data_IF_765495980456
#
_entry.id   IF_765495980456
#
_cell.length_a   1.000
_cell.length_b   1.000
_cell.length_c   1.000
_cell.angle_alpha   90.00
_cell.angle_beta   90.00
_cell.angle_gamma   90.00
#
_symmetry.space_group_name_H-M   'P 1'
#
loop_
_entity.id
_entity.type
_entity.pdbx_description
1 polymer ?
#
# COMPACT_ATOMS: atom_id res chain seq x y z
N UNK A 1 -8.84 -4.55 -0.54
CA UNK A 1 -9.09 -5.53 -1.50
C UNK A 1 -9.96 -4.00 -2.49
N UNK A 2 -9.84 -3.71 -3.45
CA UNK A 2 -10.82 -2.77 -4.27
C UNK A 2 -11.17 -3.67 -5.34
N UNK A 3 -13.08 -2.91 -5.23
CA UNK A 3 -13.25 -3.60 -6.76
C UNK A 3 -13.59 -2.84 -7.91
N UNK A 4 -12.71 -3.96 -8.73
CA UNK A 4 -12.00 -3.37 -10.30
C UNK A 4 -12.73 -2.10 -11.14
N UNK A 5 -13.88 -2.27 -10.87
CA UNK A 5 -14.96 -1.06 -11.34
C UNK A 5 -14.28 0.32 -10.91
N UNK A 6 -14.60 -0.07 -9.69
CA UNK A 6 -14.13 1.71 -8.65
C UNK A 6 -13.11 1.85 -8.88
N UNK A 7 -11.66 1.05 -8.72
CA UNK A 7 -10.43 1.79 -9.29
C UNK A 7 -10.21 2.50 -10.90
N UNK A 8 -11.32 1.52 -12.05
CA UNK A 8 -11.30 2.28 -13.30
C UNK A 8 -12.14 3.55 -13.59
N UNK A 9 -12.76 3.28 -12.44
CA UNK A 9 -13.91 4.45 -12.68
C UNK A 9 -12.87 5.78 -11.59
N UNK A 10 -12.04 5.92 -10.83
CA UNK A 10 -11.34 6.22 -10.51
C UNK A 10 -10.03 7.11 -10.96
N UNK A 11 -9.40 5.87 -11.92
CA UNK A 11 -8.01 6.21 -12.66
C UNK A 11 -8.69 7.37 -13.76
N UNK A 12 -9.79 7.22 -14.52
CA UNK A 12 -10.70 7.98 -15.56
C UNK A 12 -10.53 9.24 -15.04
N UNK A 13 -10.89 9.58 -14.34
CA UNK A 13 -11.50 11.09 -13.29
C UNK A 13 -9.88 12.17 -13.52
N UNK A 14 -8.69 11.07 -13.66
CA UNK A 14 -7.28 12.41 -14.47
C UNK A 14 -6.62 13.50 -13.07
N UNK A 15 -6.81 12.82 -11.74
CA UNK A 15 -6.29 13.57 -10.82
C UNK A 15 -4.55 13.18 -10.94
N UNK A 16 -4.11 14.11 -11.00
CA UNK A 16 -2.74 14.37 -11.24
C UNK A 16 -1.85 14.58 -10.07
N UNK A 17 -2.06 14.40 -8.72
CA UNK A 17 -1.40 14.21 -7.30
C UNK A 17 -1.79 13.29 -6.13
N UNK A 18 -1.96 11.74 -6.82
CA UNK A 18 -2.57 10.96 -5.80
C UNK A 18 -1.03 9.94 -6.26
N UNK A 19 -0.43 9.73 -4.75
CA UNK A 19 0.26 8.55 -4.47
C UNK A 19 0.20 6.85 -4.34
N UNK A 20 -1.42 6.61 -4.34
CA UNK A 20 -1.60 5.32 -3.98
C UNK A 20 -3.09 5.61 -4.71
N UNK A 21 -3.31 3.83 -4.43
CA UNK A 21 -4.60 4.17 -4.63
C UNK A 21 -5.71 4.06 -4.15
N UNK A 22 -5.28 4.43 -2.91
CA UNK A 22 -6.84 4.59 -1.92
C UNK A 22 -6.72 6.56 -2.06
N UNK A 23 -5.79 6.79 -1.51
CA UNK A 23 -5.65 8.28 -1.94
C UNK A 23 -6.68 8.85 -3.35
N UNK A 24 -5.99 7.65 -4.36
CA UNK A 24 -7.03 8.22 -5.22
C UNK A 24 -8.47 7.52 -5.50
N UNK A 25 -8.93 6.65 -4.80
CA UNK A 25 -10.18 6.60 -4.61
C UNK A 25 -11.52 7.12 -3.94
N UNK A 26 -10.53 7.69 -2.51
CA UNK A 26 -10.67 8.93 -1.87
C UNK A 26 -11.12 10.23 -2.47
N UNK A 27 -10.36 10.43 -3.57
CA UNK A 27 -10.66 12.09 -3.92
C UNK A 27 -11.89 11.64 -5.34
N UNK A 28 -11.91 10.19 -5.28
CA UNK A 28 -13.37 10.24 -6.36
C UNK A 28 -14.85 9.87 -5.26
N UNK A 29 -14.62 10.63 -4.36
CA UNK A 29 -15.70 10.49 -2.69
C UNK A 29 -16.08 9.30 -2.32
N UNK A 30 -14.89 8.03 -3.00
CA UNK A 30 -14.94 6.65 -2.37
C UNK A 30 -14.70 6.27 -1.08
N UNK A 31 -15.16 5.31 -0.43
CA UNK A 31 -14.94 5.53 1.39
C UNK A 31 -14.25 4.28 1.65
N UNK A 32 -12.61 4.26 2.54
CA UNK A 32 -11.24 3.45 2.59
C UNK A 32 -12.00 2.75 3.86
N UNK A 33 -11.42 1.49 4.17
CA UNK A 33 -11.29 0.81 6.00
C UNK A 33 -10.06 0.46 5.19
N UNK A 34 -9.43 0.94 7.06
CA UNK A 34 -8.16 0.87 6.97
C UNK A 34 -7.89 -0.47 8.02
N UNK A 35 -6.88 -1.79 7.79
CA UNK A 35 -6.69 -2.85 8.34
C UNK A 35 -5.01 -2.52 8.75
N UNK A 36 -4.65 -3.34 10.31
CA UNK A 36 -3.35 -3.56 10.63
C UNK A 36 -2.55 -4.29 9.85
N UNK A 37 -2.03 -4.39 9.73
CA UNK A 37 -0.89 -5.19 8.84
C UNK A 37 0.53 -5.75 9.99
N UNK A 38 0.80 -5.65 11.15
CA UNK A 38 1.14 -5.77 12.30
C UNK A 38 2.46 -5.19 11.78
N UNK A 39 2.92 -3.85 11.17
CA UNK A 39 4.20 -3.71 10.72
C UNK A 39 4.99 -4.42 10.28
N UNK A 40 5.45 -5.46 9.37
CA UNK A 40 6.38 -6.41 8.94
C UNK A 40 6.17 -6.26 7.63
N UNK A 41 5.49 -5.32 6.93
CA UNK A 41 5.04 -5.22 5.47
C UNK A 41 5.69 -4.01 4.96
N UNK A 42 6.91 -3.79 4.96
CA UNK A 42 7.80 -2.67 4.59
C UNK A 42 7.87 -2.33 3.32
N UNK A 43 8.43 -1.10 3.15
CA UNK A 43 9.02 -0.83 1.31
C UNK A 43 10.51 -0.55 1.53
N UNK A 44 10.88 -1.62 0.92
CA UNK A 44 12.54 -1.26 0.74
C UNK A 44 12.71 0.07 -0.48
N UNK A 45 12.74 1.28 0.36
CA UNK A 45 13.41 1.97 -1.12
C UNK A 45 14.68 3.06 -0.75
N UNK A 46 15.58 2.90 0.09
CA UNK A 46 16.92 3.22 0.47
C UNK A 46 17.79 1.77 1.00
N UNK A 47 19.11 1.72 0.82
CA UNK A 47 19.64 0.87 1.37
C UNK A 47 19.25 0.50 2.63
N UNK A 48 19.03 1.26 4.06
CA UNK A 48 18.90 0.87 5.16
C UNK A 48 17.72 0.03 5.19
N UNK A 49 16.97 -0.24 4.70
CA UNK A 49 15.58 -0.98 4.96
C UNK A 49 15.85 -2.20 4.53
N UNK A 50 17.66 -2.79 3.58
CA UNK A 50 17.65 -4.25 3.48
C UNK A 50 17.99 -4.46 5.14
N UNK A 51 18.62 -4.01 5.83
CA UNK A 51 18.60 -4.15 6.80
C UNK A 51 17.85 -4.48 8.02
N UNK A 52 16.67 -3.75 7.73
CA UNK A 52 15.33 -4.35 8.82
C UNK A 52 14.57 -5.50 7.86
N UNK A 53 14.56 -5.71 6.86
CA UNK A 53 14.41 -6.61 5.67
C UNK A 53 14.90 -8.26 5.84
N UNK A 54 16.17 -7.96 6.32
CA UNK A 54 17.39 -9.31 6.63
C UNK A 54 16.37 -9.62 8.14
N UNK A 55 16.42 -9.05 8.93
CA UNK A 55 16.02 -8.96 10.08
C UNK A 55 15.08 -9.49 10.08
N UNK A 56 13.74 -8.95 9.95
CA UNK A 56 12.70 -9.50 9.57
C UNK A 56 12.33 -11.09 8.61
N UNK A 57 13.33 -11.30 7.44
CA UNK A 57 13.46 -12.47 7.29
C UNK A 57 13.77 -13.67 8.11
N UNK A 58 14.95 -13.28 8.59
CA UNK A 58 15.29 -14.36 9.42
C UNK A 58 14.65 -14.82 10.94
N UNK A 59 13.82 -13.52 11.15
CA UNK A 59 13.22 -14.33 12.05
C UNK A 59 11.33 -15.06 12.10
N UNK A 60 11.71 -14.85 10.79
CA UNK A 60 10.27 -15.57 10.01
C UNK A 60 11.11 -17.10 9.49
N UNK A 61 12.16 -17.69 9.13
CA UNK A 61 12.83 -18.88 8.96
C UNK A 61 12.64 -19.68 10.47
N UNK A 62 12.76 -19.08 11.57
CA UNK A 62 12.43 -20.01 12.91
C UNK A 62 11.19 -20.89 13.17
N UNK A 63 9.86 -20.74 12.22
CA UNK A 63 8.91 -21.40 12.50
C UNK A 63 8.66 -22.74 11.32
#
# INVERSE_FOLDING_TARGET
MFPAMMLRTAYSKGYAVTTDDASLVEAVGGRIQMLDDGGMNIKITRPADLVLAEALLSTRGSD
#
